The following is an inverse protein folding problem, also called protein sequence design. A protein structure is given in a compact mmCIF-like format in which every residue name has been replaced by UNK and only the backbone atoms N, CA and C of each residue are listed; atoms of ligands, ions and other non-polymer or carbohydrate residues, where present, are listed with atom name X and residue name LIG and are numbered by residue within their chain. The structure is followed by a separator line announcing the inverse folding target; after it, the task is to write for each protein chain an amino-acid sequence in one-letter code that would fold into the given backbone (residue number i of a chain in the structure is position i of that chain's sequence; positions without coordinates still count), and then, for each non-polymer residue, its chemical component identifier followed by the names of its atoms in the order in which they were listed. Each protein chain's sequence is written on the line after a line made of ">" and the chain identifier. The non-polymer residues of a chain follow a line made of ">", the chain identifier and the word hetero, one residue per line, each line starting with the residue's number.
data_IF_366336362892
#
_entry.id   IF_366336362892
#
_cell.length_a   1.000
_cell.length_b   1.000
_cell.length_c   1.000
_cell.angle_alpha   90.00
_cell.angle_beta   90.00
_cell.angle_gamma   90.00
#
_symmetry.space_group_name_H-M   'P 1'
#
loop_
_entity.id
_entity.type
_entity.pdbx_description
1 polymer ?
#
# COMPACT_ATOMS: atom_id res chain seq x y z
N UNK A 1 -0.93 2.53 -31.43
CA UNK A 1 -2.12 1.63 -30.29
C UNK A 1 -1.46 1.54 -29.28
N UNK A 2 -0.31 0.67 -29.26
CA UNK A 2 0.38 0.42 -27.95
C UNK A 2 0.83 1.62 -27.34
N UNK A 3 1.36 2.64 -27.81
CA UNK A 3 1.71 3.72 -26.81
C UNK A 3 0.45 4.77 -26.42
N UNK A 4 -0.33 4.54 -26.57
CA UNK A 4 -1.65 5.07 -26.60
C UNK A 4 -2.41 4.27 -24.89
N UNK A 5 -2.14 2.84 -24.77
CA UNK A 5 -2.89 1.98 -24.30
C UNK A 5 -1.40 1.85 -23.22
N UNK A 6 0.17 2.19 -22.92
CA UNK A 6 1.21 2.30 -22.44
C UNK A 6 0.68 3.75 -21.34
N UNK A 7 0.47 4.90 -22.09
CA UNK A 7 0.55 6.47 -21.57
C UNK A 7 -0.80 6.22 -20.50
N UNK A 8 -2.06 5.53 -21.01
CA UNK A 8 -3.15 4.96 -19.84
C UNK A 8 -2.73 4.82 -18.36
N UNK A 9 -1.85 2.89 -18.90
CA UNK A 9 -1.13 2.69 -17.99
C UNK A 9 -0.35 3.59 -16.80
N UNK A 10 0.39 4.30 -17.54
CA UNK A 10 1.47 5.24 -16.91
C UNK A 10 0.85 6.34 -16.01
N UNK A 11 -0.56 6.42 -16.34
CA UNK A 11 -1.33 7.70 -15.80
C UNK A 11 -2.26 7.43 -14.65
N UNK A 12 -2.81 5.57 -15.01
CA UNK A 12 -3.34 5.29 -13.75
C UNK A 12 -2.30 5.22 -12.63
N UNK A 13 -0.83 4.51 -12.81
CA UNK A 13 0.20 4.24 -12.04
C UNK A 13 0.91 5.09 -11.49
N UNK A 14 0.77 6.52 -11.39
CA UNK A 14 1.19 7.41 -10.63
C UNK A 14 0.52 7.72 -9.74
N UNK A 15 -1.44 7.20 -9.67
CA UNK A 15 -2.22 7.38 -8.72
C UNK A 15 -2.38 6.75 -7.57
N UNK A 16 -1.94 5.76 -7.37
CA UNK A 16 -2.46 4.88 -5.95
C UNK A 16 -1.14 5.84 -4.93
N UNK A 17 -0.08 6.22 -5.00
CA UNK A 17 1.03 6.76 -4.24
C UNK A 17 -0.07 8.15 -3.87
N UNK A 18 -0.33 8.86 -4.84
CA UNK A 18 -0.76 10.08 -4.99
C UNK A 18 -2.13 10.04 -3.83
N UNK A 19 -2.95 9.31 -4.24
CA UNK A 19 -4.20 8.85 -3.56
C UNK A 19 -3.56 8.25 -2.16
N UNK A 20 -2.56 7.94 -1.89
CA UNK A 20 -2.12 7.31 -0.62
C UNK A 20 -1.75 8.66 0.37
N UNK A 21 -1.01 9.22 -0.33
CA UNK A 21 -0.33 10.59 0.47
C UNK A 21 -1.53 11.43 0.86
N UNK A 22 -2.42 11.77 -0.46
CA UNK A 22 -3.60 12.93 0.07
C UNK A 22 -4.57 11.76 1.27
N UNK A 23 -4.51 10.37 0.99
CA UNK A 23 -5.79 9.97 2.18
C UNK A 23 -5.26 10.19 3.46
N UNK A 24 -4.09 9.97 3.58
CA UNK A 24 -3.27 9.58 4.91
C UNK A 24 -2.80 11.05 5.75
N UNK A 25 -2.72 11.91 4.64
CA UNK A 25 -2.54 13.75 5.16
C UNK A 25 -3.64 14.22 5.85
N UNK A 26 -4.57 14.03 5.32
CA UNK A 26 -6.12 13.81 5.62
C UNK A 26 -6.09 13.23 6.75
N UNK A 27 -5.94 12.31 7.21
CA UNK A 27 -5.84 11.57 8.91
C UNK A 27 -4.53 12.21 9.62
N UNK A 28 -3.97 12.89 9.24
CA UNK A 28 -2.96 13.87 10.01
C UNK A 28 -1.35 13.29 9.93
N UNK A 29 -1.22 12.13 9.25
CA UNK A 29 0.20 11.96 8.94
C UNK A 29 0.88 13.07 8.02
N UNK A 30 2.03 13.28 8.49
CA UNK A 30 2.99 14.02 7.56
C UNK A 30 3.64 12.68 6.13
N UNK A 31 3.78 13.41 5.16
CA UNK A 31 4.27 12.96 4.01
C UNK A 31 5.47 11.90 3.96
N UNK A 32 6.62 12.52 4.66
CA UNK A 32 7.65 11.66 5.47
C UNK A 32 6.96 10.52 6.15
N UNK A 33 6.17 10.25 7.29
CA UNK A 33 5.24 9.22 7.63
C UNK A 33 4.66 8.51 6.98
N UNK A 34 4.32 8.78 5.81
CA UNK A 34 3.68 8.02 4.86
C UNK A 34 4.46 7.37 4.15
N UNK A 35 5.74 8.16 3.84
CA UNK A 35 6.57 7.00 3.04
C UNK A 35 7.66 6.21 3.80
N UNK A 36 7.76 6.54 5.11
CA UNK A 36 8.06 5.14 6.11
C UNK A 36 7.38 4.18 6.50
N UNK A 37 5.61 4.54 6.59
CA UNK A 37 4.91 3.57 6.32
C UNK A 37 4.84 2.64 5.34
N UNK A 38 4.76 3.16 4.18
CA UNK A 38 5.09 2.56 2.90
C UNK A 38 5.86 1.45 3.28
N UNK A 39 7.30 1.96 3.48
CA UNK A 39 8.85 1.28 3.47
C UNK A 39 8.09 -0.18 4.77
N UNK A 40 7.66 0.35 5.93
CA UNK A 40 7.85 -1.03 6.54
C UNK A 40 6.66 -1.80 6.08
N UNK A 41 5.57 -1.38 5.53
CA UNK A 41 4.51 -2.58 5.02
C UNK A 41 4.93 -3.17 4.02
N UNK A 42 6.18 -2.37 2.87
CA UNK A 42 7.10 -3.49 1.92
C UNK A 42 7.69 -4.89 2.86
N UNK A 43 8.84 -4.22 3.59
CA UNK A 43 9.27 -5.46 4.27
C UNK A 43 8.25 -6.51 5.32
N UNK A 44 7.38 -5.90 5.40
CA UNK A 44 5.88 -7.18 6.02
C UNK A 44 5.48 -7.79 4.92
N UNK A 45 5.12 -7.22 4.03
CA UNK A 45 4.30 -7.76 2.60
C UNK A 45 5.27 -8.73 1.78
N UNK A 46 6.96 -8.38 1.78
CA UNK A 46 7.88 -8.87 0.85
C UNK A 46 7.87 -10.61 1.13
N UNK A 47 8.32 -10.19 2.22
CA UNK A 47 8.58 -12.19 3.56
C UNK A 47 6.85 -13.16 3.15
N UNK A 48 5.67 -12.60 2.68
CA UNK A 48 4.55 -13.19 3.29
C UNK A 48 3.65 -13.64 1.98
N UNK A 49 3.25 -15.12 2.00
CA UNK A 49 2.28 -15.49 0.66
C UNK A 49 0.87 -15.09 1.26
N UNK A 50 0.38 -14.87 1.96
CA UNK A 50 -0.69 -14.20 2.77
C UNK A 50 -0.77 -12.71 3.42
N UNK A 51 -1.24 -11.91 3.24
CA UNK A 51 -1.34 -10.77 4.15
C UNK A 51 -2.47 -10.21 4.30
N UNK A 52 -3.08 -10.26 5.54
CA UNK A 52 -4.28 -9.42 6.16
C UNK A 52 -3.85 -8.18 7.12
N UNK A 53 -4.82 -7.69 6.51
CA UNK A 53 -4.90 -6.06 7.46
C UNK A 53 -4.28 -5.76 9.33
N UNK A 54 -5.34 -7.79 9.98
CA UNK A 54 -5.08 -7.58 11.51
C UNK A 54 -2.82 -8.11 11.37
N UNK A 55 -2.53 -8.92 10.75
CA UNK A 55 -1.52 -9.40 10.64
C UNK A 55 -0.46 -8.18 10.22
N UNK A 56 -0.45 -7.09 9.63
CA UNK A 56 0.14 -5.98 9.24
C UNK A 56 0.14 -5.07 10.25
N UNK A 57 -1.44 -4.52 10.53
CA UNK A 57 -1.10 -4.36 12.17
C UNK A 57 -0.68 -4.69 13.22
N UNK A 58 -0.84 -5.86 13.16
CA UNK A 58 -0.04 -6.31 14.71
C UNK A 58 1.56 -6.12 14.68
N UNK A 59 2.08 -5.89 12.82
CA UNK A 59 3.17 -6.03 13.19
C UNK A 59 4.00 -4.26 12.90
N UNK A 60 3.21 -3.84 12.68
CA UNK A 60 3.59 -2.17 12.65
C UNK A 60 3.14 -1.56 14.59
N UNK A 61 2.00 -2.24 14.80
CA UNK A 61 2.17 -1.97 16.60
C UNK A 61 3.64 -2.70 16.76
N UNK A 62 4.15 -3.47 16.84
CA UNK A 62 5.35 -4.41 17.41
C UNK A 62 6.65 -3.12 16.89
N UNK A 63 6.27 -2.05 16.12
CA UNK A 63 7.63 -1.03 15.15
C UNK A 63 7.37 0.22 15.81
N UNK A 64 6.22 0.17 16.42
CA UNK A 64 6.30 1.16 17.54
C UNK A 64 5.27 2.72 16.59
N UNK A 65 4.42 2.09 15.77
CA UNK A 65 3.48 2.71 14.82
C UNK A 65 2.29 2.97 15.63
N UNK A 66 1.92 2.19 16.45
CA UNK A 66 0.91 1.89 17.50
C UNK A 66 -0.29 1.09 16.56
N UNK A 67 -1.17 1.07 17.46
CA UNK A 67 -2.64 0.29 16.99
C UNK A 67 -3.46 0.75 16.20
N UNK A 68 -4.08 -0.19 14.99
CA UNK A 68 -4.90 0.15 13.68
C UNK A 68 -4.52 1.34 12.78
N UNK A 69 -3.00 1.50 12.46
CA UNK A 69 -2.46 2.81 11.68
C UNK A 69 -3.12 2.64 10.31
N UNK A 70 -3.30 1.37 9.54
CA UNK A 70 -4.01 0.94 8.17
C UNK A 70 -5.27 0.60 8.75
N UNK A 71 -6.16 1.32 7.97
CA UNK A 71 -7.63 0.21 7.49
C UNK A 71 -7.35 -0.56 6.07
N UNK A 72 -8.56 -1.13 5.69
CA UNK A 72 -8.10 -1.63 4.40
C UNK A 72 -7.78 -1.18 2.75
N UNK A 73 -8.46 0.16 3.02
CA UNK A 73 -8.34 1.25 1.81
C UNK A 73 -6.55 1.27 1.60
N UNK A 74 -6.03 1.74 2.91
CA UNK A 74 -4.79 1.92 2.95
C UNK A 74 -3.74 1.25 2.65
N UNK A 75 -4.03 -0.23 3.40
CA UNK A 75 -3.19 -1.37 2.74
C UNK A 75 -3.80 -1.63 1.24
N UNK A 76 -4.29 -1.46 0.88
CA UNK A 76 -4.64 -1.75 -0.72
C UNK A 76 -4.34 -0.84 -1.30
N UNK A 77 -3.97 0.50 -1.00
CA UNK A 77 -3.25 1.11 -1.74
C UNK A 77 -1.89 0.97 -2.03
N UNK A 78 -1.47 0.90 -0.51
CA UNK A 78 0.49 0.48 -0.21
C UNK A 78 0.28 -1.38 -1.53
N UNK A 79 -0.39 -1.77 -1.34
CA UNK A 79 0.16 -3.91 -2.10
C UNK A 79 -0.11 -3.12 -3.91
N UNK A 80 -1.57 -2.25 -3.90
CA UNK A 80 -1.18 -2.00 -5.52
C UNK A 80 0.04 -0.95 -5.92
N UNK A 81 0.27 -0.17 -4.95
CA UNK A 81 1.79 0.66 -5.03
C UNK A 81 2.69 -0.54 -5.58
N UNK A 82 2.80 -1.55 -4.55
CA UNK A 82 4.16 -2.18 -4.70
C UNK A 82 4.16 -3.37 -5.75
N UNK A 83 2.74 -3.99 -6.26
CA UNK A 83 2.25 -5.02 -7.25
C UNK A 83 2.68 -4.06 -8.69
N UNK A 84 2.43 -2.71 -8.81
CA UNK A 84 2.40 -1.92 -10.18
C UNK A 84 3.99 -1.59 -10.44
N UNK A 85 4.85 -1.26 -8.94
CA UNK A 85 6.31 -1.36 -9.13
C UNK A 85 6.85 -3.27 -9.50
N UNK A 86 6.21 -3.52 -9.39
CA UNK A 86 6.55 -5.10 -9.62
C UNK A 86 7.42 -5.60 -8.45
N UNK A 87 7.23 -5.25 -7.36
CA UNK A 87 7.98 -5.87 -6.29
C UNK A 87 7.26 -7.38 -5.14
N UNK A 88 5.95 -7.26 -5.58
CA UNK A 88 4.94 -8.26 -5.42
C UNK A 88 3.99 -8.55 -6.42
N UNK A 89 3.17 -9.48 -5.98
CA UNK A 89 1.98 -10.42 -7.04
C UNK A 89 0.95 -10.07 -5.94
N UNK A 90 -0.39 -9.72 -6.11
CA UNK A 90 -1.00 -9.46 -5.30
C UNK A 90 -2.51 -10.95 -5.80
N UNK A 91 -3.22 -11.29 -4.86
CA UNK A 91 -4.17 -12.31 -5.25
C UNK A 91 -5.34 -11.96 -4.12
N UNK A 92 -5.96 -11.01 -4.73
CA UNK A 92 -7.34 -10.75 -3.90
C UNK A 92 -8.28 -12.15 -3.85
N UNK A 93 -8.08 -12.39 -2.56
CA UNK A 93 -9.32 -13.86 -2.08
C UNK A 93 -10.53 -12.63 -1.12
N UNK A 94 -11.95 -12.83 -1.94
CA UNK A 94 -12.98 -11.99 -1.21
C UNK A 94 -13.29 -13.55 -0.56
N UNK A 95 -13.17 -13.17 1.00
CA UNK A 95 -13.85 -14.31 2.02
C UNK A 95 -15.55 -13.94 1.73
N UNK A 96 -16.16 -14.98 1.42
CA UNK A 96 -17.70 -15.07 1.63
C UNK A 96 -17.95 -15.16 2.67
#
# INVERSE_FOLDING_TARGET
>A
MEKMEQFQKDEVRHHYIAYLLDYMTQKGMSVEMVMGLIREVSRIVFNNHYVSLKQVNKKLEYLGWGKDVLDEKALQLILLFLEDRGFIKVQWEVLN
#
